data_IF_550417128121
#
_entry.id   IF_550417128121
#
_cell.length_a   1.000
_cell.length_b   1.000
_cell.length_c   1.000
_cell.angle_alpha   90.00
_cell.angle_beta   90.00
_cell.angle_gamma   90.00
#
_symmetry.space_group_name_H-M   'P 1'
#
loop_
_entity.id
_entity.type
_entity.pdbx_description
1 polymer ?
#
# COMPACT_ATOMS: atom_id res chain seq x y z
N UNK A 1 9.45 19.62 -12.23
CA UNK A 1 9.53 18.58 -12.57
C UNK A 1 11.18 18.50 -11.90
N UNK A 2 10.94 17.23 -11.01
CA UNK A 2 11.75 16.71 -10.09
C UNK A 2 13.26 16.01 -10.34
N UNK A 3 14.31 16.65 -10.98
CA UNK A 3 15.13 15.70 -11.22
C UNK A 3 16.59 15.29 -10.23
N UNK A 4 15.81 16.25 -9.18
CA UNK A 4 16.85 15.81 -7.80
C UNK A 4 16.81 15.09 -6.83
N UNK A 5 15.30 14.75 -7.10
CA UNK A 5 14.64 13.86 -5.91
C UNK A 5 14.60 12.46 -6.70
N UNK A 6 14.83 11.73 -8.11
CA UNK A 6 15.47 10.68 -7.99
C UNK A 6 16.20 10.04 -7.71
N UNK A 7 17.55 10.55 -7.68
CA UNK A 7 19.16 10.08 -7.41
C UNK A 7 18.57 9.74 -6.07
N UNK A 8 17.87 10.86 -4.82
CA UNK A 8 17.69 10.44 -3.59
C UNK A 8 16.92 9.32 -2.83
N UNK A 9 15.95 9.11 -4.14
CA UNK A 9 14.74 7.79 -3.73
C UNK A 9 15.80 6.78 -4.40
N UNK A 10 16.71 6.68 -5.40
CA UNK A 10 17.19 5.28 -5.84
C UNK A 10 18.59 5.64 -4.55
N UNK A 11 19.33 6.35 -4.11
CA UNK A 11 20.02 6.34 -3.25
C UNK A 11 19.07 5.56 -1.61
N UNK A 12 17.76 5.46 -1.18
CA UNK A 12 17.39 5.74 -0.43
C UNK A 12 16.35 4.36 -0.94
N UNK A 13 16.00 3.76 -1.65
CA UNK A 13 16.11 2.13 -2.45
C UNK A 13 16.97 1.23 -1.77
N UNK A 14 18.18 1.75 -2.37
CA UNK A 14 19.42 1.12 -1.96
C UNK A 14 19.57 0.83 -0.42
N UNK A 15 19.05 1.91 0.30
CA UNK A 15 19.07 1.72 1.53
C UNK A 15 18.21 0.58 2.13
N UNK A 16 17.00 0.34 1.68
CA UNK A 16 16.17 -0.37 2.10
C UNK A 16 16.48 -1.96 1.38
N UNK A 17 17.26 -2.06 0.44
CA UNK A 17 17.73 -3.11 0.11
C UNK A 17 18.57 -3.85 1.56
N UNK A 18 19.45 -3.09 1.90
CA UNK A 18 19.91 -3.92 3.32
C UNK A 18 19.64 -3.66 4.50
N UNK A 19 18.13 -3.03 4.46
CA UNK A 19 17.09 -2.48 5.83
C UNK A 19 16.36 -4.05 6.48
N UNK A 20 16.60 -4.65 7.19
CA UNK A 20 15.61 -5.99 7.22
C UNK A 20 14.04 -6.01 7.29
N UNK A 21 13.77 -7.17 6.49
CA UNK A 21 12.42 -7.03 5.67
C UNK A 21 10.98 -6.96 6.95
N UNK A 22 11.60 -7.16 8.04
CA UNK A 22 11.10 -6.86 9.19
C UNK A 22 10.89 -5.38 10.09
N UNK A 23 11.73 -4.53 9.94
CA UNK A 23 11.41 -3.23 9.57
C UNK A 23 10.74 -2.15 8.88
N UNK A 24 11.12 -2.61 7.49
CA UNK A 24 10.94 -2.39 6.39
C UNK A 24 9.40 -2.32 5.97
N UNK A 25 9.04 -3.99 6.37
CA UNK A 25 7.65 -4.38 6.14
C UNK A 25 6.58 -3.90 7.08
N UNK A 26 6.90 -3.47 8.15
CA UNK A 26 6.18 -3.04 9.62
C UNK A 26 5.76 -1.57 8.94
N UNK A 27 6.66 -1.18 8.33
CA UNK A 27 6.12 0.93 7.73
C UNK A 27 4.98 0.60 6.93
N UNK A 28 5.48 -0.43 5.81
CA UNK A 28 4.72 -0.60 4.94
C UNK A 28 3.32 -0.93 5.22
N UNK A 29 2.95 -2.00 5.91
CA UNK A 29 1.70 -2.17 6.87
C UNK A 29 1.33 -1.11 7.68
N UNK A 30 1.71 -0.28 8.09
CA UNK A 30 1.22 0.79 8.92
C UNK A 30 0.55 2.01 7.87
N UNK A 31 1.53 2.10 6.73
CA UNK A 31 0.83 3.08 5.74
C UNK A 31 -0.04 2.31 4.82
N UNK A 32 -0.31 0.76 4.87
CA UNK A 32 -1.14 0.35 4.17
C UNK A 32 -2.61 0.54 5.17
N UNK A 33 -2.40 0.46 6.22
CA UNK A 33 -3.29 0.65 7.37
C UNK A 33 -3.78 2.13 7.46
N UNK A 34 -3.42 2.87 7.55
CA UNK A 34 -4.02 4.50 7.38
C UNK A 34 -4.43 4.77 6.10
N UNK A 35 -4.13 4.45 4.88
CA UNK A 35 -4.51 4.86 3.69
C UNK A 35 -5.57 3.64 3.55
N UNK A 36 -5.99 2.68 3.86
CA UNK A 36 -6.99 2.24 4.10
C UNK A 36 -7.99 2.43 4.88
N UNK A 37 -8.13 2.77 6.03
CA UNK A 37 -8.70 3.67 7.33
C UNK A 37 -9.33 4.89 6.44
N UNK A 38 -8.63 5.89 5.56
CA UNK A 38 -9.10 6.72 5.64
C UNK A 38 -9.70 6.39 3.62
N UNK A 39 -9.38 5.81 2.55
CA UNK A 39 -10.18 5.59 2.04
C UNK A 39 -11.49 4.56 2.14
N UNK A 40 -11.57 3.86 3.03
CA UNK A 40 -13.08 2.96 3.16
C UNK A 40 -13.88 3.40 4.43
N UNK A 41 -13.31 4.67 5.54
CA UNK A 41 -13.79 4.89 6.34
C UNK A 41 -15.37 5.57 6.24
N UNK A 42 -16.05 5.95 5.21
CA UNK A 42 -17.59 5.78 4.62
C UNK A 42 -18.45 4.48 4.60
N UNK A 43 -17.47 3.51 3.72
CA UNK A 43 -17.79 2.32 4.01
C UNK A 43 -16.87 1.36 3.65
N UNK A 44 -16.64 0.77 4.39
CA UNK A 44 -15.59 -1.13 4.35
C UNK A 44 -16.32 -2.08 4.05
N UNK A 45 -17.83 -2.43 3.16
CA UNK A 45 -18.46 -3.16 2.54
C UNK A 45 -17.92 -4.10 1.80
N UNK A 46 -18.51 -5.30 1.71
CA UNK A 46 -17.40 -6.19 0.47
C UNK A 46 -17.68 -5.40 -0.62
N UNK A 47 -19.13 -4.55 -0.55
CA UNK A 47 -19.52 -4.18 -2.03
C UNK A 47 -18.58 -2.68 -2.16
N UNK A 48 -18.17 -2.23 -1.38
CA UNK A 48 -17.57 -0.69 -1.41
C UNK A 48 -15.76 -1.60 -1.79
N UNK A 49 -15.28 -2.87 -1.26
CA UNK A 49 -13.87 -3.16 -1.58
C UNK A 49 -13.87 -3.80 -3.21
N UNK A 50 -15.28 -4.32 -3.77
CA UNK A 50 -15.39 -4.95 -4.49
C UNK A 50 -15.45 -3.82 -5.81
N UNK A 51 -16.18 -2.47 -5.71
CA UNK A 51 -16.21 -1.55 -6.31
C UNK A 51 -14.34 -0.99 -6.68
N UNK A 52 -13.80 -0.79 -5.61
CA UNK A 52 -12.58 -0.38 -5.26
C UNK A 52 -11.47 -1.69 -6.39
N UNK A 53 -11.62 -2.31 -6.06
CA UNK A 53 -11.16 -3.79 -6.56
C UNK A 53 -11.10 -3.31 -8.42
N UNK A 54 -12.42 -3.44 -8.91
CA UNK A 54 -12.54 -3.19 -10.10
C UNK A 54 -12.00 -2.15 -10.53
N UNK A 55 -12.34 -0.74 -10.17
CA UNK A 55 -11.24 0.20 -10.55
C UNK A 55 -9.73 0.53 -10.58
N UNK A 56 -9.01 -0.41 -9.69
CA UNK A 56 -7.76 -1.07 -9.57
C UNK A 56 -7.72 -1.78 -10.56
N UNK A 57 -7.78 -2.78 -11.18
CA UNK A 57 -7.92 -3.59 -12.22
C UNK A 57 -7.82 -2.73 -13.54
N UNK A 58 -9.11 -2.46 -13.66
CA UNK A 58 -9.02 -1.10 -14.75
C UNK A 58 -7.58 -0.05 -14.81
N UNK A 59 -7.19 0.63 -14.13
CA UNK A 59 -6.13 1.50 -14.01
C UNK A 59 -5.13 0.88 -14.28
N UNK A 60 -4.88 -0.53 -13.79
CA UNK A 60 -3.77 -1.73 -13.96
C UNK A 60 -3.89 -2.23 -14.90
N UNK A 61 -4.96 -1.89 -15.98
CA UNK A 61 -4.79 -3.27 -17.08
C UNK A 61 -3.82 -3.57 -17.62
N UNK A 62 -3.32 -2.65 -18.20
CA UNK A 62 -1.36 -3.07 -18.36
C UNK A 62 -0.32 -3.30 -17.80
N UNK A 63 -0.56 -3.87 -16.58
CA UNK A 63 0.34 -4.39 -15.26
C UNK A 63 0.97 -5.86 -15.47
N UNK A 64 2.75 -5.88 -15.55
CA UNK A 64 3.15 -6.98 -15.45
C UNK A 64 3.95 -7.25 -14.57
N UNK A 65 3.91 -8.07 -13.83
CA UNK A 65 2.63 -9.19 -13.98
C UNK A 65 1.10 -8.81 -13.52
N UNK A 66 0.13 -9.42 -13.97
CA UNK A 66 -1.19 -8.68 -13.90
C UNK A 66 -1.54 -9.00 -12.56
N UNK A 67 -2.20 -8.17 -12.55
CA UNK A 67 -3.22 -8.17 -10.80
C UNK A 67 -4.20 -9.20 -11.05
N UNK A 68 -4.32 -10.39 -9.68
CA UNK A 68 -4.80 -11.02 -9.76
C UNK A 68 -6.26 -10.32 -9.05
N UNK A 69 -7.57 -10.30 -8.86
CA UNK A 69 -8.47 -9.19 -8.64
C UNK A 69 -8.66 -10.17 -6.61
N UNK A 70 -8.81 -11.43 -6.50
CA UNK A 70 -8.65 -11.84 -5.36
C UNK A 70 -7.80 -11.53 -4.07
N UNK A 71 -6.14 -11.35 -5.00
CA UNK A 71 -5.05 -11.19 -4.29
C UNK A 71 -5.12 -8.83 -4.03
N UNK A 72 -5.59 -8.59 -4.78
CA UNK A 72 -5.84 -7.39 -4.85
C UNK A 72 -7.32 -7.16 -3.63
N UNK A 73 -8.45 -8.42 -3.78
CA UNK A 73 -9.15 -8.12 -2.28
C UNK A 73 -8.51 -8.28 -1.06
N UNK A 74 -7.57 -9.28 -1.12
CA UNK A 74 -6.95 -9.67 0.25
C UNK A 74 -6.38 -8.97 0.75
N UNK A 75 -5.29 -7.82 -0.31
CA UNK A 75 -4.33 -6.61 0.12
C UNK A 75 -5.32 -5.68 0.67
N UNK A 76 -6.63 -5.40 0.47
CA UNK A 76 -7.75 -4.47 0.64
C UNK A 76 -7.71 -4.31 2.10
N UNK A 77 -8.79 -5.78 2.66
CA UNK A 77 -8.84 -6.48 3.56
C UNK A 77 -7.60 -6.97 4.81
N UNK A 78 -6.53 -7.24 4.30
CA UNK A 78 -5.50 -7.40 5.69
C UNK A 78 -5.09 -6.07 5.53
N UNK A 79 -5.41 -4.69 4.67
CA UNK A 79 -4.74 -3.60 5.09
C UNK A 79 -5.94 -3.00 6.36
N UNK A 80 -7.34 -3.56 6.17
CA UNK A 80 -8.39 -2.97 7.36
C UNK A 80 -8.34 -4.15 8.63
N UNK A 81 -7.17 -4.75 8.49
CA UNK A 81 -6.93 -5.91 9.83
C UNK A 81 -7.39 -7.27 9.92
N UNK A 82 -8.31 -7.79 8.64
CA UNK A 82 -7.79 -9.55 8.09
C UNK A 82 -6.70 -9.78 8.08
N UNK A 83 -5.93 -10.28 8.86
CA UNK A 83 -4.61 -10.79 9.04
C UNK A 83 -4.29 -12.11 8.82
N UNK A 84 -5.53 -12.53 9.44
CA UNK A 84 -5.68 -14.11 9.10
C UNK A 84 -5.89 -14.31 7.33
N UNK A 85 -6.03 -13.49 7.11
CA UNK A 85 -6.24 -14.01 4.90
C UNK A 85 -4.66 -14.16 4.65
N UNK A 86 -3.85 -13.58 5.34
CA UNK A 86 -2.25 -14.04 4.82
C UNK A 86 -1.90 -15.42 5.51
N UNK A 87 -2.61 -16.25 6.16
CA UNK A 87 -2.53 -17.42 6.05
C UNK A 87 -2.43 -18.38 4.87
N UNK A 88 -0.89 -18.74 4.78
CA UNK A 88 -1.14 -20.39 3.54
C UNK A 88 -0.81 -19.07 2.33
N UNK A 89 -0.48 -18.16 2.17
CA UNK A 89 -0.22 -17.01 1.02
C UNK A 89 1.26 -16.97 1.23
N UNK A 90 2.13 -16.89 -0.20
CA UNK A 90 3.16 -15.85 0.27
C UNK A 90 3.26 -14.28 -0.44
N UNK A 91 4.11 -14.14 0.53
CA UNK A 91 3.96 -12.79 0.94
C UNK A 91 4.72 -12.08 -0.38
N UNK A 92 5.54 -12.51 -0.64
CA UNK A 92 5.79 -11.66 -2.38
C UNK A 92 4.80 -12.06 -3.39
N UNK A 93 3.91 -12.51 -3.58
CA UNK A 93 3.03 -12.94 -4.65
C UNK A 93 1.57 -11.69 -4.31
N UNK A 94 1.67 -11.18 -3.15
CA UNK A 94 0.75 -10.80 -2.21
C UNK A 94 1.60 -8.71 -2.45
N UNK A 95 3.04 -8.62 -2.19
CA UNK A 95 3.55 -7.02 -2.51
C UNK A 95 3.09 -6.67 -3.61
N UNK A 96 3.09 -6.88 -4.83
CA UNK A 96 2.77 -6.18 -6.07
C UNK A 96 1.44 -5.68 -5.77
N UNK A 97 0.45 -6.57 -5.19
CA UNK A 97 -1.30 -5.78 -4.86
C UNK A 97 -1.10 -5.02 -4.30
N UNK A 98 -0.58 -5.33 -3.01
CA UNK A 98 -0.27 -4.21 -1.91
C UNK A 98 0.07 -2.75 -2.82
N UNK A 99 1.54 -2.53 -3.32
CA UNK A 99 1.88 -2.00 -4.05
C UNK A 99 0.93 -1.06 -4.84
N UNK A 100 0.29 -2.04 -5.97
CA UNK A 100 -0.81 -1.42 -6.85
C UNK A 100 -1.93 -0.50 -5.84
N UNK A 101 -2.40 -1.13 -4.57
CA UNK A 101 -3.39 -0.75 -3.23
C UNK A 101 -2.90 0.68 -3.15
N UNK A 102 -1.76 0.87 -2.48
CA UNK A 102 -1.43 2.40 -2.08
C UNK A 102 -1.59 3.00 -3.01
N UNK A 103 -0.68 2.74 -4.14
CA UNK A 103 -1.01 3.79 -5.42
C UNK A 103 -1.88 4.23 -6.34
N UNK A 104 -2.89 3.32 -5.76
CA UNK A 104 -4.34 3.89 -6.64
C UNK A 104 -4.71 4.71 -5.38
N UNK A 105 -4.90 4.22 -4.07
CA UNK A 105 -5.04 5.33 -2.98
C UNK A 105 -4.78 6.76 -2.67
N UNK A 106 -3.60 6.84 -2.87
CA UNK A 106 -2.33 8.23 -3.11
C UNK A 106 -2.87 9.01 -4.16
N UNK A 107 -3.07 8.36 -5.29
CA UNK A 107 -3.73 8.61 -7.03
C UNK A 107 -4.89 9.69 -6.75
N UNK A 108 -5.76 8.64 -6.41
CA UNK A 108 -7.31 9.01 -5.71
C UNK A 108 -7.39 10.32 -5.04
N UNK A 109 -6.83 10.22 -3.85
CA UNK A 109 -6.56 11.22 -3.03
C UNK A 109 -5.76 12.31 -3.35
N UNK A 110 -5.02 12.44 -4.57
CA UNK A 110 -3.90 13.78 -4.81
C UNK A 110 -3.23 14.22 -4.12
N UNK A 111 -2.44 13.74 -3.10
CA UNK A 111 -1.96 14.53 -2.10
C UNK A 111 -0.73 15.22 -2.57
N UNK A 112 -0.64 16.11 -1.87
CA UNK A 112 0.55 16.76 -2.01
C UNK A 112 1.55 16.08 -1.23
N UNK A 113 3.03 16.95 -1.82
CA UNK A 113 3.74 16.50 -1.12
C UNK A 113 4.20 16.53 0.56
N UNK A 114 3.54 17.65 1.30
CA UNK A 114 3.34 17.91 2.82
C UNK A 114 2.81 16.40 3.27
N UNK A 115 1.48 16.28 2.62
CA UNK A 115 0.01 14.98 3.18
C UNK A 115 1.21 14.02 2.86
N UNK A 116 1.76 13.86 1.57
CA UNK A 116 2.92 12.32 2.00
C UNK A 116 3.68 12.34 3.10
N UNK A 117 4.49 13.50 3.45
CA UNK A 117 5.53 13.49 4.73
C UNK A 117 4.42 13.07 5.97
N UNK A 118 3.84 13.95 6.24
CA UNK A 118 2.55 13.69 7.72
C UNK A 118 2.10 12.30 7.83
N UNK A 119 1.70 11.63 6.18
CA UNK A 119 0.99 10.36 6.16
C UNK A 119 2.36 9.24 6.79
N UNK A 120 3.80 9.51 6.26
CA UNK A 120 4.35 8.66 6.27
C UNK A 120 5.21 9.07 8.08
N UNK A 121 4.87 9.89 8.60
CA UNK A 121 5.34 10.34 10.10
C UNK A 121 4.67 9.78 11.08
N UNK A 122 2.91 9.64 11.04
CA UNK A 122 2.12 9.40 11.54
C UNK A 122 2.43 7.36 11.37
N UNK A 123 2.88 7.04 10.33
CA UNK A 123 2.93 5.66 10.24
C UNK A 123 4.16 5.10 11.16
N UNK A 124 5.61 5.90 10.92
CA UNK A 124 6.45 5.37 11.36
C UNK A 124 6.05 5.60 13.37
N UNK A 125 4.76 6.72 13.54
CA UNK A 125 5.07 6.90 15.16
C UNK A 125 4.08 4.94 15.31
N UNK A 126 2.99 5.03 14.33
CA UNK A 126 2.69 3.62 14.72
C UNK A 126 3.43 2.46 15.12
N UNK A 127 4.61 2.75 14.09
CA UNK A 127 5.29 1.02 14.39
C UNK A 127 6.15 1.62 15.43
N UNK A 128 6.63 2.88 16.04
CA UNK A 128 7.39 2.68 17.11
C UNK A 128 6.29 2.50 18.53
N UNK A 129 5.11 2.70 18.63
CA UNK A 129 4.18 1.89 19.17
C UNK A 129 4.64 0.29 19.57
N UNK A 130 4.42 -0.37 18.26
CA UNK A 130 4.67 -1.87 18.42
C UNK A 130 5.63 -2.43 19.12
#
# INVERSE_FOLDING_TARGET
MLKGEADKAAELARSIEDAPWTESGALLTAVCGILAEERFEADESPAAIRVFVDEMLQNYADADPPLKPLMCEVAARVALGELQLLKGLDLNDLAIHQMAFMNKIVQDAELSPGEIDELLDDAMTLVEEL
#
